data_IF_253759810137
#
_entry.id   IF_253759810137
#
_cell.length_a   1.000
_cell.length_b   1.000
_cell.length_c   1.000
_cell.angle_alpha   90.00
_cell.angle_beta   90.00
_cell.angle_gamma   90.00
#
_symmetry.space_group_name_H-M   'P 1'
#
loop_
_entity.id
_entity.type
_entity.pdbx_description
1 polymer ?
#
# COMPACT_ATOMS: atom_id res chain seq x y z
N UNK A 1 -4.47 25.58 18.54
CA UNK A 1 -3.82 24.80 17.31
C UNK A 1 -3.29 23.13 17.74
N UNK A 2 -4.20 22.35 17.33
CA UNK A 2 -2.99 20.68 17.37
C UNK A 2 -2.85 20.39 16.26
N UNK A 3 -1.91 19.62 15.62
CA UNK A 3 -1.62 19.32 14.42
C UNK A 3 -1.35 17.84 14.66
N UNK A 4 -2.02 16.72 14.83
CA UNK A 4 -1.11 15.60 15.09
C UNK A 4 -1.68 14.33 12.99
N UNK A 5 -0.36 13.95 13.65
CA UNK A 5 0.01 13.05 11.90
C UNK A 5 -0.30 11.25 12.83
N UNK A 6 -1.74 11.10 12.33
CA UNK A 6 -1.69 9.84 12.45
C UNK A 6 -1.06 8.98 11.03
N UNK A 7 0.33 8.09 11.53
CA UNK A 7 1.03 7.13 10.42
C UNK A 7 0.40 6.01 10.47
N UNK A 8 0.07 5.36 9.60
CA UNK A 8 -0.04 3.80 9.00
C UNK A 8 1.05 3.18 8.49
N UNK A 9 2.10 2.56 9.21
CA UNK A 9 3.48 1.99 8.60
C UNK A 9 3.21 0.70 7.19
N UNK A 10 1.65 0.28 7.70
CA UNK A 10 1.62 -1.06 6.60
C UNK A 10 1.79 -0.31 5.04
N UNK A 11 0.98 0.64 4.92
CA UNK A 11 0.57 1.93 3.85
C UNK A 11 1.82 2.51 3.63
N UNK A 12 2.74 3.18 4.83
CA UNK A 12 3.86 4.05 4.39
C UNK A 12 2.54 5.51 4.58
N UNK A 13 1.27 5.64 5.02
CA UNK A 13 0.30 6.46 4.73
C UNK A 13 -0.07 7.33 6.03
N UNK A 14 -0.06 9.13 5.94
CA UNK A 14 -0.17 9.83 6.22
C UNK A 14 -1.73 10.55 6.87
N UNK A 15 -2.34 10.30 7.31
CA UNK A 15 -3.40 11.01 7.69
C UNK A 15 -3.56 11.77 8.59
N UNK A 16 -3.95 13.40 8.91
CA UNK A 16 -3.75 14.06 9.69
C UNK A 16 -5.10 15.12 10.06
N UNK A 17 -4.71 15.06 11.56
CA UNK A 17 -6.01 15.54 12.39
C UNK A 17 -5.89 17.28 13.34
N UNK A 18 -6.22 18.21 12.46
CA UNK A 18 -6.30 19.21 13.02
C UNK A 18 -7.22 19.85 13.75
N UNK A 19 -6.75 20.63 14.90
CA UNK A 19 -7.66 21.13 16.10
C UNK A 19 -8.07 23.10 16.17
N UNK A 20 -8.09 23.61 15.85
CA UNK A 20 -8.65 24.94 16.68
C UNK A 20 -9.92 25.55 17.10
N UNK A 21 -10.05 25.50 18.13
CA UNK A 21 -11.08 26.66 18.96
C UNK A 21 -12.63 25.49 18.81
N UNK A 22 -12.18 24.32 19.05
CA UNK A 22 -13.19 23.40 19.05
C UNK A 22 -13.89 22.86 17.79
N UNK A 23 -13.15 23.48 16.58
CA UNK A 23 -13.77 22.61 15.19
C UNK A 23 -12.06 21.90 14.68
N UNK A 24 -12.61 20.36 14.09
CA UNK A 24 -11.67 20.17 13.59
C UNK A 24 -11.56 19.64 12.06
N UNK A 25 -10.20 19.95 11.48
CA UNK A 25 -10.24 19.24 9.51
C UNK A 25 -9.60 17.21 10.04
N UNK A 26 -9.68 17.17 8.90
CA UNK A 26 -9.26 15.76 8.84
C UNK A 26 -8.43 15.81 7.39
N UNK A 27 -7.60 15.08 6.96
CA UNK A 27 -6.88 15.56 6.09
C UNK A 27 -6.49 14.26 5.58
N UNK A 28 -6.96 13.19 4.32
CA UNK A 28 -6.85 12.16 3.73
C UNK A 28 -7.13 11.12 5.14
N UNK A 29 -8.14 10.60 5.53
CA UNK A 29 -8.55 9.63 6.40
C UNK A 29 -8.21 7.77 6.13
N UNK A 30 -8.00 7.34 7.42
CA UNK A 30 -7.79 5.72 6.84
C UNK A 30 -9.63 5.32 6.95
N UNK A 31 -9.62 4.39 6.13
CA UNK A 31 -11.18 3.63 5.88
C UNK A 31 -11.87 3.59 7.66
N UNK A 32 -11.20 3.49 8.68
CA UNK A 32 -11.54 3.09 9.99
C UNK A 32 -11.65 4.15 10.29
N UNK A 33 -12.94 5.08 10.83
CA UNK A 33 -12.88 6.59 11.19
C UNK A 33 -13.18 6.51 12.98
N UNK A 34 -13.08 5.81 13.48
CA UNK A 34 -13.68 5.72 14.77
C UNK A 34 -12.40 6.70 15.53
N UNK A 35 -11.18 5.96 15.35
CA UNK A 35 -10.22 7.23 16.47
C UNK A 35 -10.00 8.49 15.77
N UNK A 36 -10.83 9.30 14.60
CA UNK A 36 -10.73 10.58 14.62
C UNK A 36 -11.59 10.93 15.43
N UNK A 37 -12.86 10.59 15.21
CA UNK A 37 -13.94 10.84 16.49
C UNK A 37 -13.68 10.14 17.69
N UNK A 38 -13.56 9.38 17.79
CA UNK A 38 -12.98 9.69 19.71
C UNK A 38 -11.86 10.81 19.79
N UNK A 39 -11.29 10.92 18.74
CA UNK A 39 -9.87 12.16 19.34
C UNK A 39 -11.00 13.53 19.39
N UNK A 40 -12.05 13.57 18.67
CA UNK A 40 -12.93 15.03 18.99
C UNK A 40 -13.71 15.06 20.09
N UNK A 41 -14.15 14.12 20.06
CA UNK A 41 -15.32 13.94 21.45
C UNK A 41 -14.06 14.06 22.84
N UNK A 42 -12.82 13.59 22.56
CA UNK A 42 -12.06 13.59 23.70
C UNK A 42 -11.83 15.14 24.37
N UNK A 43 -11.76 15.87 23.15
CA UNK A 43 -10.93 17.55 23.28
C UNK A 43 -12.64 18.03 23.27
N UNK A 44 -13.62 17.82 23.38
CA UNK A 44 -15.17 18.48 22.94
C UNK A 44 -15.23 19.00 21.97
N UNK A 45 -14.37 18.42 20.31
CA UNK A 45 -14.26 19.40 19.20
C UNK A 45 -15.08 18.77 18.56
N UNK A 46 -15.41 19.51 17.03
CA UNK A 46 -16.40 18.97 15.90
C UNK A 46 -15.52 18.64 14.86
N UNK A 47 -15.99 17.50 14.35
CA UNK A 47 -15.57 17.56 12.90
C UNK A 47 -16.27 18.29 11.47
N UNK A 48 -15.86 19.17 11.44
CA UNK A 48 -16.42 19.96 10.90
C UNK A 48 -15.61 19.64 8.97
N UNK A 49 -14.85 19.75 8.73
CA UNK A 49 -14.28 19.08 7.61
C UNK A 49 -13.61 18.00 7.39
N UNK A 50 -13.86 17.31 6.43
CA UNK A 50 -12.64 16.32 5.97
C UNK A 50 -12.11 16.69 4.53
N UNK A 51 -10.92 16.64 4.32
CA UNK A 51 -9.85 17.42 2.97
C UNK A 51 -9.46 16.14 2.37
N UNK A 52 -10.05 15.85 1.17
CA UNK A 52 -9.04 14.94 -0.09
C UNK A 52 -8.08 15.40 -0.67
N UNK A 53 -6.83 14.90 -0.56
CA UNK A 53 -6.23 15.43 -1.58
C UNK A 53 -6.13 15.69 -2.75
N UNK A 54 -6.23 13.88 -3.20
CA UNK A 54 -6.77 13.43 -4.65
C UNK A 54 -7.51 12.25 -4.15
N UNK A 55 -8.07 11.54 -5.74
CA UNK A 55 -8.45 9.79 -5.29
C UNK A 55 -7.31 8.90 -5.16
N UNK A 56 -7.14 8.91 -3.73
CA UNK A 56 -6.14 7.65 -3.62
C UNK A 56 -6.39 6.54 -4.17
N UNK A 57 -5.15 5.90 -4.63
CA UNK A 57 -5.22 4.87 -5.97
C UNK A 57 -4.43 3.69 -4.82
N UNK A 58 -3.70 4.11 -3.55
CA UNK A 58 -2.96 3.03 -2.72
C UNK A 58 -4.04 2.28 -1.93
N UNK A 59 -4.87 3.00 -1.03
CA UNK A 59 -6.15 2.72 -0.07
C UNK A 59 -7.20 3.49 -0.18
N UNK A 60 -8.26 2.69 0.10
CA UNK A 60 -9.44 3.15 0.10
C UNK A 60 -9.98 4.35 1.38
N UNK A 61 -10.07 5.68 1.16
CA UNK A 61 -9.98 6.60 2.25
C UNK A 61 -11.21 6.63 2.86
N UNK A 62 -11.53 6.86 4.44
CA UNK A 62 -12.79 6.79 5.15
C UNK A 62 -13.82 8.33 4.89
N UNK A 63 -13.16 8.81 4.32
CA UNK A 63 -13.58 10.31 3.80
C UNK A 63 -15.71 10.36 3.92
N UNK A 64 -16.00 8.75 3.23
CA UNK A 64 -17.41 8.92 2.92
C UNK A 64 -18.32 9.05 4.28
N UNK A 65 -17.71 7.65 4.95
CA UNK A 65 -17.75 6.59 6.42
C UNK A 65 -18.05 8.17 7.37
N UNK A 66 -16.80 8.27 6.96
CA UNK A 66 -16.76 9.92 8.62
C UNK A 66 -17.53 10.96 8.60
N UNK A 67 -18.14 11.35 6.85
CA UNK A 67 -19.29 12.19 6.36
C UNK A 67 -20.30 12.22 7.22
N UNK A 68 -21.01 10.95 7.08
CA UNK A 68 -21.99 9.96 7.21
C UNK A 68 -22.36 10.23 8.89
N UNK A 69 -20.81 9.66 9.22
CA UNK A 69 -20.99 9.59 11.09
C UNK A 69 -21.52 10.99 12.04
N UNK A 70 -20.25 12.00 11.26
CA UNK A 70 -19.73 13.24 11.86
C UNK A 70 -21.01 14.42 10.94
N UNK A 71 -21.85 14.49 9.72
CA UNK A 71 -22.38 15.24 8.97
C UNK A 71 -20.67 16.38 8.64
N UNK A 72 -19.92 16.11 8.38
CA UNK A 72 -18.33 16.86 8.79
C UNK A 72 -18.69 17.06 6.74
N UNK A 73 -18.13 18.21 6.15
CA UNK A 73 -18.31 17.95 4.80
C UNK A 73 -17.03 17.62 4.39
N UNK A 74 -17.32 17.12 3.09
CA UNK A 74 -15.89 16.81 2.28
C UNK A 74 -15.54 17.65 1.24
N UNK A 75 -14.06 17.86 1.03
CA UNK A 75 -13.65 18.61 0.47
C UNK A 75 -12.60 17.76 -0.50
N UNK A 76 -12.83 18.46 -1.77
CA UNK A 76 -12.00 18.25 -2.75
C UNK A 76 -11.33 19.42 -3.56
N UNK A 77 -10.37 19.51 -4.24
CA UNK A 77 -9.51 20.27 -4.77
C UNK A 77 -10.36 20.59 -6.54
N UNK A 78 -9.83 21.47 -7.10
CA UNK A 78 -10.43 22.00 -8.25
C UNK A 78 -10.66 20.39 -9.40
N UNK A 79 -11.54 20.07 -10.24
CA UNK A 79 -11.12 19.65 -11.42
C UNK A 79 -11.93 17.85 -10.77
N UNK A 80 -12.06 17.40 -9.36
CA UNK A 80 -12.37 16.20 -9.35
C UNK A 80 -13.88 16.27 -9.28
N UNK A 81 -14.46 15.64 -9.76
CA UNK A 81 -15.87 15.06 -10.01
C UNK A 81 -15.93 13.48 -9.15
N UNK A 82 -16.27 13.55 -7.78
CA UNK A 82 -16.71 12.58 -6.99
C UNK A 82 -18.57 12.16 -7.50
N UNK A 83 -18.75 11.16 -7.41
CA UNK A 83 -19.98 10.42 -7.57
C UNK A 83 -21.27 10.70 -6.15
N UNK A 84 -20.51 10.94 -5.11
CA UNK A 84 -21.23 11.72 -3.50
C UNK A 84 -21.29 13.02 -3.33
N UNK A 85 -21.83 13.63 -2.36
CA UNK A 85 -21.93 14.83 -2.07
C UNK A 85 -20.55 15.38 -1.78
N UNK A 86 -19.79 16.73 -2.21
CA UNK A 86 -18.74 17.13 -2.04
C UNK A 86 -18.14 18.60 -1.82
N UNK A 87 -17.65 19.64 -1.37
CA UNK A 87 -17.36 20.90 -1.91
C UNK A 87 -16.67 20.68 -3.14
N UNK A 88 -16.60 20.76 -4.24
CA UNK A 88 -15.09 20.97 -4.98
C UNK A 88 -15.12 22.49 -4.97
N UNK A 89 -13.42 22.56 -4.36
CA UNK A 89 -13.15 23.93 -3.81
C UNK A 89 -12.80 24.70 -5.37
N UNK A 90 -12.79 26.07 -5.18
CA UNK A 90 -11.99 26.62 -5.76
C UNK A 90 -10.09 26.91 -5.57
N UNK A 91 -9.42 26.78 -6.90
CA UNK A 91 -8.29 27.32 -6.33
C UNK A 91 -7.97 28.01 -5.90
N UNK A 92 -6.91 28.79 -4.46
CA UNK A 92 -6.67 29.49 -3.64
C UNK A 92 -8.17 29.59 -2.97
N UNK A 93 -9.10 28.76 -2.86
CA UNK A 93 -10.10 28.89 -2.15
C UNK A 93 -9.80 28.57 -0.48
N UNK A 94 -10.34 29.45 0.61
CA UNK A 94 -10.38 29.45 1.95
C UNK A 94 -11.11 28.86 3.07
N UNK A 95 -10.52 28.22 3.91
CA UNK A 95 -11.82 27.00 4.85
C UNK A 95 -11.80 27.80 5.66
N UNK A 96 -12.46 28.52 7.03
CA UNK A 96 -12.09 28.71 8.09
C UNK A 96 -12.23 27.43 8.84
N UNK A 97 -11.08 27.31 9.98
CA UNK A 97 -11.15 26.12 11.06
C UNK A 97 -11.05 27.26 12.57
N UNK A 98 -11.91 27.54 12.92
CA UNK A 98 -11.77 27.88 14.76
C UNK A 98 -10.89 29.41 13.64
N UNK A 99 -9.84 29.68 14.36
CA UNK A 99 -8.72 30.59 14.75
C UNK A 99 -8.14 30.84 13.26
N UNK A 100 -7.85 29.41 12.24
CA UNK A 100 -7.22 29.26 11.48
C UNK A 100 -7.63 29.34 10.42
N UNK A 101 -7.20 29.30 9.11
CA UNK A 101 -7.88 28.95 7.59
C UNK A 101 -7.13 28.16 7.09
N UNK A 102 -7.48 27.15 6.30
CA UNK A 102 -6.77 26.23 4.95
C UNK A 102 -7.01 26.26 3.87
N UNK A 103 -5.91 27.01 3.53
CA UNK A 103 -6.21 27.45 1.53
C UNK A 103 -5.92 26.08 0.95
N UNK A 104 -6.97 25.45 0.04
CA UNK A 104 -6.59 25.23 -1.13
C UNK A 104 -5.53 25.52 -2.12
N UNK A 105 -4.76 24.95 -2.25
CA UNK A 105 -3.72 24.67 -3.82
C UNK A 105 -3.96 24.14 -4.54
N UNK A 106 -4.16 24.36 -5.80
CA UNK A 106 -4.72 23.64 -6.85
C UNK A 106 -3.10 22.84 -7.58
N UNK A 107 -3.00 21.64 -7.26
CA UNK A 107 -1.39 21.23 -7.62
C UNK A 107 -1.47 19.76 -8.50
N UNK A 108 -2.25 20.01 -9.86
CA UNK A 108 -2.09 18.72 -10.81
C UNK A 108 -0.60 18.19 -11.14
N UNK A 109 -1.14 16.87 -11.45
CA UNK A 109 0.16 16.06 -11.81
C UNK A 109 0.70 14.79 -11.52
N UNK A 110 0.41 14.49 -10.18
CA UNK A 110 0.11 13.52 -9.20
C UNK A 110 -1.14 12.79 -9.98
N UNK A 111 -2.00 13.63 -9.86
CA UNK A 111 -3.70 13.04 -10.47
C UNK A 111 -4.13 14.86 -11.02
N UNK A 112 -5.23 14.76 -11.98
CA UNK A 112 -5.63 16.14 -12.12
C UNK A 112 -6.11 16.82 -11.31
N UNK A 113 -6.69 16.47 -10.36
CA UNK A 113 -7.42 17.12 -8.80
C UNK A 113 -6.89 17.01 -7.86
N UNK A 114 -5.63 16.68 -8.09
CA UNK A 114 -4.34 16.82 -6.56
C UNK A 114 -4.23 18.39 -6.15
N UNK A 115 -4.63 18.02 -5.03
CA UNK A 115 -4.13 19.75 -4.35
C UNK A 115 -3.50 19.29 -2.95
N UNK A 116 -2.71 20.57 -2.57
CA UNK A 116 -2.16 20.72 -1.20
C UNK A 116 -2.25 21.65 -0.53
N UNK A 117 -2.69 21.25 0.32
CA UNK A 117 -4.08 22.50 1.39
C UNK A 117 -3.16 23.28 2.49
N UNK A 118 -2.87 24.26 2.30
CA UNK A 118 -1.90 25.28 3.20
C UNK A 118 -2.72 25.90 4.42
N UNK A 119 -2.27 25.23 5.76
CA UNK A 119 -2.44 25.68 6.67
C UNK A 119 -1.93 26.94 7.44
N UNK A 120 -2.78 28.35 7.49
CA UNK A 120 -2.11 29.32 8.12
C UNK A 120 -2.88 29.60 9.53
N UNK A 121 -1.75 30.36 10.49
CA UNK A 121 -1.94 30.23 11.90
C UNK A 121 -3.04 31.71 11.82
N UNK A 122 -3.42 31.35 13.29
CA UNK A 122 -4.54 32.45 13.65
C UNK A 122 -4.17 34.46 13.61
N UNK A 123 -2.65 34.51 12.72
CA UNK A 123 -2.37 35.70 12.14
C UNK A 123 -2.09 35.15 10.45
N UNK A 124 -2.69 34.55 9.94
CA UNK A 124 -2.60 33.90 8.77
C UNK A 124 -1.55 34.21 8.25
N UNK A 125 -0.33 34.01 9.01
CA UNK A 125 1.04 33.41 8.40
C UNK A 125 0.91 31.66 8.03
N UNK A 126 1.81 31.54 7.02
CA UNK A 126 1.59 30.22 6.66
C UNK A 126 2.17 29.37 7.51
N UNK A 127 1.81 28.44 7.68
CA UNK A 127 2.28 27.52 8.96
C UNK A 127 2.91 26.16 8.57
N UNK A 128 1.96 25.35 7.70
CA UNK A 128 1.84 23.95 7.79
C UNK A 128 1.71 23.51 6.16
N UNK A 129 2.00 22.82 5.40
CA UNK A 129 1.50 22.50 3.76
C UNK A 129 1.18 20.88 4.19
N UNK A 130 -0.11 20.78 3.50
CA UNK A 130 -0.22 18.91 3.32
C UNK A 130 -0.38 18.88 2.32
N UNK A 131 0.87 17.96 1.60
CA UNK A 131 1.23 18.38 0.15
C UNK A 131 0.38 17.04 -0.42
N UNK A 132 0.13 16.26 0.20
CA UNK A 132 -0.41 14.79 -0.54
C UNK A 132 0.22 14.12 -1.09
N UNK A 133 0.35 13.78 -2.38
CA UNK A 133 1.11 13.20 -3.51
C UNK A 133 1.84 14.23 -4.58
N UNK A 134 1.76 15.71 -3.75
CA UNK A 134 2.42 16.43 -4.44
C UNK A 134 3.70 16.99 -4.75
N UNK A 135 4.22 16.67 -3.08
CA UNK A 135 5.70 16.65 -2.83
C UNK A 135 5.88 15.64 -1.30
N UNK A 136 6.69 15.12 -1.34
CA UNK A 136 7.35 14.24 -0.56
C UNK A 136 8.46 14.86 0.06
N UNK A 137 9.27 14.23 1.31
CA UNK A 137 10.07 14.15 1.69
C UNK A 137 11.34 13.47 0.75
N UNK A 138 12.31 14.33 -0.36
CA UNK A 138 13.36 13.44 -1.11
C UNK A 138 12.99 13.73 -1.99
N UNK A 139 11.36 13.35 -2.31
CA UNK A 139 10.50 13.08 -3.73
C UNK A 139 9.60 13.44 -4.03
N UNK A 140 9.07 13.11 -5.00
CA UNK A 140 7.43 13.85 -5.66
C UNK A 140 6.66 12.33 -5.59
N UNK A 141 5.39 13.22 -6.16
CA UNK A 141 4.35 11.43 -6.54
C UNK A 141 4.55 11.34 -7.89
N UNK A 142 5.08 10.09 -8.46
CA UNK A 142 4.66 9.42 -9.78
C UNK A 142 3.14 10.02 -10.48
N UNK A 143 3.79 10.67 -11.80
CA UNK A 143 2.73 11.60 -12.65
C UNK A 143 2.33 10.25 -13.55
N UNK A 144 2.22 9.13 -13.18
CA UNK A 144 1.73 8.22 -14.46
C UNK A 144 0.42 7.14 -14.20
N UNK A 145 -0.26 7.74 -13.26
CA UNK A 145 -1.35 7.29 -12.82
C UNK A 145 -2.79 7.87 -12.70
N UNK A 146 -3.01 8.82 -13.49
CA UNK A 146 -4.17 9.32 -14.05
C UNK A 146 -4.27 9.41 -15.38
N UNK A 147 -3.60 9.03 -16.19
CA UNK A 147 -3.82 9.20 -17.74
C UNK A 147 -4.69 8.94 -18.32
N UNK A 148 -5.33 9.71 -18.85
CA UNK A 148 -6.73 9.74 -19.17
C UNK A 148 -7.37 10.58 -20.97
N UNK A 149 -7.89 9.57 -21.75
CA UNK A 149 -7.77 10.21 -23.29
C UNK A 149 -6.91 10.68 -23.60
N UNK A 150 -6.80 11.97 -24.44
CA UNK A 150 -5.19 12.68 -24.61
C UNK A 150 -4.03 13.09 -23.65
N UNK A 151 -3.94 13.08 -22.44
CA UNK A 151 -3.46 13.33 -20.97
C UNK A 151 -2.17 12.01 -20.93
N UNK A 152 -1.25 12.03 -21.56
CA UNK A 152 0.13 11.04 -21.46
C UNK A 152 0.84 11.56 -20.21
N UNK A 153 1.42 10.64 -19.79
CA UNK A 153 2.47 10.66 -18.16
C UNK A 153 3.15 11.75 -18.42
N UNK A 154 3.72 12.33 -19.57
CA UNK A 154 4.95 13.82 -19.94
C UNK A 154 3.85 14.77 -19.35
N UNK A 155 2.90 14.76 -20.29
CA UNK A 155 1.78 16.21 -19.81
C UNK A 155 1.49 16.04 -17.79
N UNK A 156 1.25 14.94 -17.22
CA UNK A 156 0.95 15.05 -16.06
C UNK A 156 2.91 15.45 -15.28
N UNK A 157 3.44 15.00 -15.69
CA UNK A 157 5.21 15.15 -15.32
C UNK A 157 5.32 16.52 -15.20
N UNK A 158 4.96 17.30 -16.61
CA UNK A 158 4.81 18.74 -16.70
C UNK A 158 4.14 19.49 -15.97
N UNK A 159 2.80 19.29 -15.69
CA UNK A 159 1.78 19.92 -14.77
C UNK A 159 2.41 20.12 -12.88
N UNK A 160 2.90 18.31 -12.63
CA UNK A 160 3.70 18.73 -11.26
C UNK A 160 4.73 19.85 -11.28
N UNK A 161 5.63 19.64 -12.39
CA UNK A 161 6.77 20.83 -12.29
C UNK A 161 6.12 22.37 -12.27
N UNK A 162 5.49 22.42 -12.80
CA UNK A 162 4.39 24.20 -12.57
C UNK A 162 3.80 24.03 -11.23
N UNK A 163 3.26 22.86 -10.72
CA UNK A 163 2.47 23.08 -9.63
C UNK A 163 3.63 23.69 -8.23
N UNK A 164 4.79 22.47 -8.33
CA UNK A 164 5.52 22.56 -7.80
C UNK A 164 6.81 23.80 -8.03
N UNK A 165 6.75 24.37 -8.87
CA UNK A 165 7.52 25.82 -9.09
C UNK A 165 7.24 26.88 -9.19
N UNK A 166 4.71 27.23 -9.07
CA UNK A 166 4.43 28.34 -9.37
C UNK A 166 3.98 28.28 -7.66
N UNK A 167 3.51 27.27 -6.85
CA UNK A 167 2.33 26.71 -5.80
C UNK A 167 3.68 27.08 -4.64
N UNK A 168 4.48 25.68 -4.60
CA UNK A 168 5.18 25.03 -3.47
C UNK A 168 6.40 25.58 -3.85
N UNK A 169 7.22 26.13 -4.32
CA UNK A 169 8.77 26.90 -4.05
C UNK A 169 8.58 27.90 -4.15
N UNK A 170 7.46 28.51 -3.88
CA UNK A 170 6.84 30.28 -3.49
C UNK A 170 6.89 30.79 -2.17
N UNK A 171 6.32 29.28 -1.36
CA UNK A 171 5.97 29.97 -0.15
C UNK A 171 7.10 29.83 0.68
N UNK A 172 6.91 30.37 1.84
CA UNK A 172 8.30 30.41 2.85
C UNK A 172 9.08 29.08 3.48
N UNK A 173 10.21 29.60 3.18
CA UNK A 173 11.16 28.66 3.93
C UNK A 173 11.05 27.77 5.49
N UNK A 174 10.09 28.36 6.20
CA UNK A 174 9.91 27.66 7.57
C UNK A 174 8.52 27.02 7.83
N UNK A 175 7.87 26.88 6.37
CA UNK A 175 6.36 26.12 6.13
C UNK A 175 6.79 24.46 6.80
N UNK A 176 6.32 24.19 7.56
CA UNK A 176 6.14 22.56 7.35
C UNK A 176 5.67 22.02 6.58
N UNK A 177 6.20 20.47 6.32
CA UNK A 177 6.03 19.80 5.33
C UNK A 177 5.54 18.64 5.63
N UNK A 178 3.81 18.21 5.55
CA UNK A 178 3.11 17.16 6.28
C UNK A 178 2.64 16.09 4.70
N UNK A 179 3.49 15.51 4.28
CA UNK A 179 3.21 14.53 2.83
C UNK A 179 1.86 13.65 2.97
N UNK A 180 1.30 13.36 2.72
CA UNK A 180 0.74 11.29 2.36
C UNK A 180 1.44 10.36 2.91
N UNK A 181 2.52 10.32 2.11
CA UNK A 181 3.82 8.95 2.27
C UNK A 181 4.79 9.64 2.79
N UNK A 182 5.50 8.17 3.49
CA UNK A 182 6.64 8.09 3.65
C UNK A 182 7.60 6.71 3.23
N UNK A 183 8.73 6.71 3.69
CA UNK A 183 9.48 5.42 2.88
C UNK A 183 8.47 4.09 3.13
N UNK A 184 8.12 2.87 1.70
CA UNK A 184 7.81 1.96 1.48
C UNK A 184 6.70 2.16 1.04
N UNK A 185 6.08 3.25 0.62
CA UNK A 185 5.03 3.71 -0.34
C UNK A 185 5.23 3.26 -1.67
N UNK A 186 4.46 2.75 -2.77
CA UNK A 186 4.17 2.51 -4.09
C UNK A 186 4.28 4.45 -4.80
N UNK A 187 4.04 5.16 -4.28
CA UNK A 187 3.40 6.77 -4.92
C UNK A 187 4.22 7.48 -5.19
N UNK A 188 6.05 6.90 -4.46
CA UNK A 188 6.82 7.79 -5.05
C UNK A 188 8.46 6.52 -5.05
N UNK A 189 9.12 7.06 -5.79
CA UNK A 189 10.42 5.85 -5.67
C UNK A 189 11.76 6.53 -4.83
N UNK A 190 11.69 7.18 -4.06
CA UNK A 190 13.19 7.23 -2.92
C UNK A 190 12.34 8.27 -2.03
N UNK A 191 11.41 8.03 -1.69
CA UNK A 191 11.12 9.08 -0.23
C UNK A 191 11.68 8.79 1.12
N UNK A 192 11.92 9.53 1.60
CA UNK A 192 12.40 9.69 3.15
C UNK A 192 12.07 9.03 3.93
N UNK A 193 12.86 8.41 4.91
CA UNK A 193 11.95 7.77 6.43
C UNK A 193 11.79 8.68 7.28
N UNK A 194 11.69 9.72 7.30
CA UNK A 194 10.83 10.99 7.99
C UNK A 194 10.16 11.28 7.53
N UNK A 195 8.43 11.53 8.57
CA UNK A 195 7.44 11.90 7.69
C UNK A 195 6.57 13.39 7.59
N UNK A 196 7.59 13.98 8.64
CA UNK A 196 7.17 15.62 8.61
C UNK A 196 9.06 16.20 7.97
N UNK A 197 8.69 17.15 7.48
CA UNK A 197 9.59 18.14 6.95
C UNK A 197 9.59 19.56 7.25
N UNK A 198 11.03 19.86 6.80
CA UNK A 198 10.59 21.76 6.64
C UNK A 198 11.15 22.11 5.15
N UNK A 199 10.08 23.03 4.77
CA UNK A 199 10.13 23.09 2.94
C UNK A 199 11.59 23.53 2.46
N UNK A 200 11.80 24.63 3.57
CA UNK A 200 13.36 25.08 3.37
C UNK A 200 14.11 24.20 3.11
N UNK A 201 14.52 23.18 3.89
CA UNK A 201 15.10 21.79 3.57
C UNK A 201 14.93 21.07 2.43
N UNK A 202 13.67 20.89 1.83
CA UNK A 202 13.80 20.28 0.81
C UNK A 202 13.91 21.07 -0.43
N UNK A 203 14.03 22.35 -0.45
CA UNK A 203 14.24 22.99 -1.34
C UNK A 203 15.84 22.56 -1.79
N UNK A 204 16.52 22.51 -1.19
CA UNK A 204 17.82 22.16 -0.88
C UNK A 204 18.24 21.19 -1.10
N UNK A 205 17.75 20.02 -0.58
CA UNK A 205 17.70 18.30 -1.13
C UNK A 205 16.95 17.94 -1.83
N UNK A 206 16.01 18.10 -1.99
CA UNK A 206 14.95 17.52 -2.93
C UNK A 206 15.10 17.71 -4.64
N UNK A 207 15.20 16.89 -5.15
CA UNK A 207 16.00 16.87 -6.39
C UNK A 207 15.03 17.78 -7.64
N UNK A 208 13.91 17.38 -7.31
CA UNK A 208 12.67 17.98 -7.84
C UNK A 208 12.33 19.36 -7.85
N UNK A 209 12.90 19.61 -6.45
CA UNK A 209 13.11 21.70 -6.27
C UNK A 209 13.99 22.63 -6.41
N UNK A 210 14.79 21.48 -7.26
CA UNK A 210 16.30 22.20 -7.28
C UNK A 210 15.81 23.56 -8.49
N UNK A 211 16.46 24.93 -7.92
CA UNK A 211 16.30 25.96 -9.12
C UNK A 211 16.58 26.25 -10.10
N UNK A 212 17.83 25.48 -10.58
CA UNK A 212 18.27 24.80 -11.79
C UNK A 212 17.97 23.94 -12.65
N UNK A 213 17.00 23.32 -12.45
CA UNK A 213 16.18 22.14 -13.15
C UNK A 213 14.99 22.66 -14.09
N UNK A 214 15.53 22.36 -15.24
CA UNK A 214 14.27 22.39 -16.38
C UNK A 214 13.42 21.76 -16.44
N UNK A 215 12.11 22.18 -17.27
CA UNK A 215 10.84 21.36 -17.23
C UNK A 215 10.59 20.14 -17.71
N UNK A 216 11.64 19.83 -19.03
CA UNK A 216 12.37 19.01 -19.38
C UNK A 216 13.32 17.70 -18.89
N UNK A 217 14.39 18.46 -18.08
CA UNK A 217 15.11 17.32 -17.19
C UNK A 217 13.88 17.03 -16.08
N UNK A 218 13.00 17.61 -15.25
CA UNK A 218 12.11 17.24 -14.62
C UNK A 218 11.28 16.02 -14.80
N UNK A 219 10.75 16.26 -16.38
CA UNK A 219 10.23 15.21 -16.87
C UNK A 219 10.53 14.08 -17.08
N UNK A 220 12.27 13.92 -17.79
CA UNK A 220 12.86 12.93 -18.12
C UNK A 220 13.24 12.20 -16.57
N UNK A 221 13.61 12.69 -15.17
CA UNK A 221 14.03 12.58 -14.26
C UNK A 221 12.95 11.83 -13.31
N UNK A 222 11.63 12.34 -13.21
CA UNK A 222 10.59 12.11 -12.61
C UNK A 222 9.54 10.90 -13.60
N UNK A 223 9.93 10.38 -14.50
CA UNK A 223 9.38 9.19 -14.95
C UNK A 223 10.86 8.22 -15.49
N UNK A 224 11.77 8.60 -15.29
CA UNK A 224 12.97 7.28 -15.32
C UNK A 224 13.07 6.75 -14.19
N UNK A 225 12.86 5.01 -14.27
CA UNK A 225 12.99 3.99 -13.22
C UNK A 225 11.51 3.86 -12.42
N UNK A 226 10.05 4.37 -12.77
CA UNK A 226 8.96 3.97 -12.14
C UNK A 226 8.97 2.77 -12.51
N UNK A 227 8.13 1.91 -11.54
CA UNK A 227 7.66 0.45 -11.64
C UNK A 227 6.56 0.77 -12.51
N UNK A 228 5.75 -0.61 -13.00
CA UNK A 228 4.56 -0.41 -12.93
C UNK A 228 3.85 -0.76 -11.82
N UNK A 229 2.12 0.28 -11.93
CA UNK A 229 1.29 1.11 -10.99
C UNK A 229 1.20 -0.64 -10.52
N UNK A 230 0.82 -1.35 -8.87
CA UNK A 230 0.44 -1.89 -8.51
C UNK A 230 -1.28 -2.12 -9.35
N UNK A 231 -1.66 -3.37 -9.34
CA UNK A 231 -2.78 -3.76 -9.77
C UNK A 231 -4.62 -3.41 -9.64
N UNK A 232 -4.03 -2.86 -8.55
CA UNK A 232 -5.61 -2.68 -7.50
C UNK A 232 -5.69 -1.20 -7.32
N UNK A 233 -4.64 -0.06 -8.24
CA UNK A 233 -4.66 0.86 -7.61
C UNK A 233 -5.84 1.72 -8.78
N UNK A 234 -6.02 1.41 -9.64
CA UNK A 234 -7.37 2.12 -10.99
C UNK A 234 -8.20 1.83 -10.06
N UNK A 235 -8.19 0.26 -9.76
CA UNK A 235 -9.59 -0.04 -8.64
C UNK A 235 -10.01 0.93 -7.25
N UNK A 236 -9.14 1.10 -6.54
CA UNK A 236 -9.00 2.14 -5.34
C UNK A 236 -9.61 3.28 -5.42
N UNK A 237 -8.50 3.91 -6.50
CA UNK A 237 -9.21 5.06 -7.37
C UNK A 237 -10.67 5.79 -7.70
N UNK A 238 -11.17 4.30 -8.30
CA UNK A 238 -12.70 4.60 -8.77
C UNK A 238 -13.56 4.35 -7.42
N UNK A 239 -13.12 3.25 -6.06
CA UNK A 239 -14.04 3.74 -5.27
C UNK A 239 -13.56 4.85 -4.20
N UNK A 240 -12.47 5.51 -4.33
CA UNK A 240 -12.64 6.35 -3.72
C UNK A 240 -13.62 7.85 -4.72
N UNK A 241 -13.64 7.39 -5.91
CA UNK A 241 -14.07 8.52 -6.71
C UNK A 241 -15.47 8.34 -6.39
N UNK A 242 -16.09 6.61 -6.15
CA UNK A 242 -17.63 6.46 -6.72
C UNK A 242 -18.11 6.16 -5.20
N UNK A 243 -17.30 6.39 -4.25
CA UNK A 243 -18.18 5.80 -2.99
C UNK A 243 -18.09 4.24 -2.77
N UNK A 244 -17.90 3.58 -1.78
CA UNK A 244 -18.44 2.15 -1.16
C UNK A 244 -19.14 1.92 -0.12
N UNK A 245 -18.86 0.77 0.34
CA UNK A 245 -20.07 0.23 1.16
C UNK A 245 -19.35 0.94 2.90
N UNK A 246 -20.16 1.11 3.78
CA UNK A 246 -19.41 1.87 5.09
C UNK A 246 -18.88 0.67 5.68
N UNK A 247 -17.86 0.76 6.51
CA UNK A 247 -17.10 0.04 7.08
C UNK A 247 -17.49 -0.52 7.84
N UNK A 248 -18.41 0.05 9.08
CA UNK A 248 -19.37 -1.08 10.11
C UNK A 248 -19.58 -2.15 9.51
N UNK A 249 -20.62 -2.21 8.62
CA UNK A 249 -20.68 -3.07 7.45
C UNK A 249 -20.19 -4.05 6.92
N UNK A 250 -18.85 -3.67 6.63
CA UNK A 250 -17.98 -4.66 6.22
C UNK A 250 -17.00 -5.37 7.28
N UNK A 251 -16.93 -4.48 8.78
CA UNK A 251 -16.48 -5.68 9.56
C UNK A 251 -17.19 -6.53 10.54
N UNK A 252 -18.76 -6.01 10.51
CA UNK A 252 -19.59 -6.73 10.67
C UNK A 252 -20.53 -8.33 9.81
N UNK A 253 -19.62 -7.98 8.37
CA UNK A 253 -20.26 -9.36 7.73
C UNK A 253 -18.89 -9.75 7.56
N UNK A 254 -17.26 -9.41 7.99
CA UNK A 254 -16.38 -10.07 8.16
C UNK A 254 -15.48 -10.77 9.18
N UNK A 255 -16.23 -10.22 10.64
CA UNK A 255 -15.50 -10.44 11.65
C UNK A 255 -16.91 -11.52 12.22
N UNK A 256 -17.20 -12.68 11.45
CA UNK A 256 -18.33 -14.09 11.84
C UNK A 256 -17.59 -14.94 12.11
N UNK A 257 -17.50 -15.53 13.08
CA UNK A 257 -16.69 -16.71 13.44
C UNK A 257 -17.30 -17.91 13.25
N UNK A 258 -16.65 -18.77 12.39
CA UNK A 258 -17.41 -20.15 11.80
C UNK A 258 -16.72 -21.69 12.40
N UNK A 259 -17.40 -22.73 12.78
CA UNK A 259 -16.93 -23.68 12.56
C UNK A 259 -16.28 -24.43 11.58
N UNK A 260 -15.52 -25.65 11.76
CA UNK A 260 -14.89 -26.17 10.39
C UNK A 260 -15.94 -26.24 9.12
N UNK A 261 -17.12 -27.47 9.55
CA UNK A 261 -18.18 -27.37 9.06
C UNK A 261 -18.74 -26.31 8.27
N UNK A 262 -18.97 -25.36 8.77
CA UNK A 262 -19.32 -24.24 8.24
C UNK A 262 -18.47 -23.31 7.14
N UNK A 263 -17.21 -23.23 7.78
CA UNK A 263 -16.12 -22.43 7.00
C UNK A 263 -15.82 -23.35 5.40
N UNK A 264 -15.91 -24.79 5.59
CA UNK A 264 -15.61 -25.34 4.62
C UNK A 264 -16.67 -25.28 3.43
N UNK A 265 -17.81 -25.63 3.76
CA UNK A 265 -18.96 -25.68 3.33
C UNK A 265 -19.11 -24.10 2.99
N UNK A 266 -19.19 -23.04 3.10
CA UNK A 266 -18.52 -21.96 2.83
C UNK A 266 -17.49 -21.57 1.11
N UNK A 267 -16.50 -22.03 1.57
CA UNK A 267 -15.30 -22.00 0.72
C UNK A 267 -15.70 -23.27 0.11
N UNK A 268 -16.77 -24.10 -0.41
CA UNK A 268 -16.93 -24.83 -1.58
C UNK A 268 -17.81 -24.22 -2.48
N UNK A 269 -19.04 -23.30 -1.46
CA UNK A 269 -20.31 -23.16 -2.17
C UNK A 269 -20.03 -21.41 -2.94
N UNK A 270 -19.19 -20.91 -2.46
CA UNK A 270 -18.99 -19.26 -2.90
C UNK A 270 -17.81 -19.19 -3.33
N UNK A 271 -16.92 -20.20 -3.62
CA UNK A 271 -15.87 -20.40 -4.38
C UNK A 271 -14.80 -19.28 -3.33
N UNK A 272 -14.66 -19.31 -2.29
CA UNK A 272 -13.88 -18.15 -1.52
C UNK A 272 -12.58 -19.20 -1.62
N UNK A 273 -12.08 -17.90 -1.39
CA UNK A 273 -10.20 -18.06 -1.23
C UNK A 273 -9.86 -17.91 -0.12
N UNK A 274 -9.35 -18.95 0.96
CA UNK A 274 -8.98 -18.92 2.01
C UNK A 274 -7.59 -18.57 2.03
N UNK A 275 -7.47 -17.44 3.06
CA UNK A 275 -6.72 -16.40 3.61
C UNK A 275 -5.76 -16.41 4.32
N UNK A 276 -5.11 -17.56 4.58
CA UNK A 276 -4.26 -17.67 5.89
C UNK A 276 -3.09 -16.38 6.22
N UNK A 277 -3.58 -15.81 6.95
CA UNK A 277 -2.66 -14.48 7.50
C UNK A 277 -1.58 -14.87 9.04
N UNK A 278 -1.31 -16.21 9.26
CA UNK A 278 -0.65 -16.50 10.22
C UNK A 278 0.65 -16.17 9.99
N UNK A 279 1.63 -16.73 11.00
CA UNK A 279 2.99 -16.44 10.89
C UNK A 279 3.33 -17.79 9.42
N UNK A 280 4.37 -17.07 8.76
CA UNK A 280 4.99 -18.02 8.21
C UNK A 280 4.90 -19.26 8.59
N UNK A 281 5.96 -19.17 9.70
CA UNK A 281 6.42 -20.76 10.18
C UNK A 281 5.20 -21.28 10.50
N UNK A 282 4.17 -21.32 10.76
CA UNK A 282 2.82 -21.58 10.85
C UNK A 282 2.61 -22.21 9.86
N UNK A 283 1.94 -21.78 8.62
CA UNK A 283 1.68 -21.75 7.55
C UNK A 283 2.14 -23.14 6.34
N UNK A 284 3.76 -23.26 6.58
CA UNK A 284 4.56 -24.04 6.96
C UNK A 284 4.54 -25.69 7.31
N UNK A 285 4.44 -25.72 8.40
CA UNK A 285 3.86 -26.90 9.72
C UNK A 285 2.86 -26.90 8.91
N UNK A 286 1.81 -26.39 9.04
CA UNK A 286 0.29 -27.07 8.28
C UNK A 286 -0.67 -25.94 7.62
N UNK A 287 -1.37 -25.97 6.80
CA UNK A 287 -2.40 -25.22 6.27
C UNK A 287 -3.57 -25.66 5.71
N UNK A 288 -4.70 -25.06 5.48
CA UNK A 288 -5.99 -25.83 4.45
C UNK A 288 -5.25 -26.02 3.42
N UNK A 289 -5.74 -27.15 2.44
CA UNK A 289 -5.43 -27.46 1.09
C UNK A 289 -6.28 -26.17 0.12
N UNK A 290 -5.20 -25.81 -0.22
CA UNK A 290 -5.16 -24.84 -1.37
C UNK A 290 -5.46 -23.00 -0.81
N UNK A 291 -5.34 -23.00 0.40
CA UNK A 291 -5.12 -21.70 0.87
C UNK A 291 -3.58 -20.89 0.34
N UNK A 292 -3.94 -19.29 0.64
CA UNK A 292 -2.86 -18.89 -0.11
C UNK A 292 -2.31 -17.68 1.46
N UNK A 293 -1.43 -18.22 1.35
CA UNK A 293 -0.83 -17.22 2.67
C UNK A 293 0.10 -16.20 2.22
N UNK A 294 -0.54 -15.23 3.18
CA UNK A 294 0.07 -13.27 3.04
C UNK A 294 -0.23 -13.21 4.69
N UNK A 295 0.84 -13.20 5.38
CA UNK A 295 0.89 -13.24 6.95
C UNK A 295 0.75 -11.51 7.16
N UNK A 296 -0.42 -11.56 8.09
CA UNK A 296 -0.44 -10.14 8.54
C UNK A 296 0.73 -9.23 9.35
N UNK A 297 1.66 -9.59 9.81
CA UNK A 297 3.02 -8.87 10.28
C UNK A 297 4.01 -8.32 9.40
N UNK A 298 3.35 -8.89 8.13
CA UNK A 298 4.25 -8.56 6.49
C UNK A 298 3.57 -7.37 6.12
N UNK A 299 4.33 -6.84 4.59
CA UNK A 299 3.45 -6.07 4.01
C UNK A 299 1.93 -6.29 3.48
N UNK A 300 1.17 -6.60 4.49
CA UNK A 300 0.04 -7.38 4.42
C UNK A 300 -1.09 -6.51 3.20
N UNK A 301 -1.58 -5.47 3.34
CA UNK A 301 -2.33 -5.06 2.52
C UNK A 301 -1.69 -4.82 1.21
N UNK A 302 -0.44 -4.32 0.57
CA UNK A 302 0.26 -4.18 -0.55
C UNK A 302 0.45 -5.49 -0.78
N UNK A 303 0.87 -6.23 -0.25
CA UNK A 303 0.69 -8.04 -1.05
C UNK A 303 -0.90 -8.43 -1.42
N UNK A 304 -1.84 -8.22 -0.52
CA UNK A 304 -3.09 -8.80 -0.70
C UNK A 304 -3.60 -7.86 -1.89
N UNK A 305 -3.16 -6.63 -2.48
CA UNK A 305 -3.91 -5.41 -3.63
C UNK A 305 -3.46 -6.54 -4.93
N UNK A 306 -1.60 -6.65 -4.49
CA UNK A 306 -1.08 -7.02 -6.14
C UNK A 306 -1.30 -8.28 -6.08
N UNK A 307 -1.71 -9.35 -5.36
CA UNK A 307 -1.82 -10.62 -5.77
C UNK A 307 -3.07 -10.91 -5.56
N UNK A 308 -4.20 -10.79 -4.90
CA UNK A 308 -5.73 -10.56 -5.53
C UNK A 308 -6.47 -10.19 -6.32
N UNK A 309 -6.54 -10.32 -7.56
CA UNK A 309 -6.90 -9.63 -8.64
C UNK A 309 -7.84 -9.20 -8.84
N UNK A 310 -9.14 -9.86 -8.10
CA UNK A 310 -10.42 -9.34 -8.24
C UNK A 310 -10.87 -8.64 -6.75
N UNK A 311 -11.19 -7.68 -6.35
CA UNK A 311 -11.53 -6.95 -4.78
C UNK A 311 -13.13 -7.57 -4.63
N UNK A 312 -14.01 -7.73 -5.54
CA UNK A 312 -15.58 -8.69 -4.76
C UNK A 312 -14.90 -10.50 -4.73
N UNK A 313 -13.86 -10.44 -4.93
CA UNK A 313 -13.38 -12.36 -4.53
C UNK A 313 -14.15 -12.52 -3.03
N UNK A 314 -15.19 -13.15 -2.67
CA UNK A 314 -14.76 -13.82 -1.47
C UNK A 314 -13.69 -14.35 -0.78
N UNK A 315 -13.92 -13.89 0.59
CA UNK A 315 -12.20 -14.32 1.26
C UNK A 315 -12.81 -14.68 3.08
N UNK A 316 -11.78 -15.87 3.30
CA UNK A 316 -12.57 -16.38 4.18
C UNK A 316 -10.90 -16.69 5.03
N UNK A 317 -11.08 -16.17 6.21
CA UNK A 317 -9.70 -16.02 6.76
C UNK A 317 -9.69 -17.11 7.92
N UNK A 318 -7.93 -17.19 8.02
CA UNK A 318 -7.03 -18.22 9.01
C UNK A 318 -6.43 -17.27 9.44
N UNK A 319 -6.82 -16.49 10.90
CA UNK A 319 -6.06 -15.68 11.81
C UNK A 319 -5.43 -16.09 12.85
N UNK A 320 -4.37 -15.29 13.70
CA UNK A 320 -3.46 -15.44 14.57
C UNK A 320 -4.99 -15.41 15.44
N UNK A 321 -5.29 -15.43 16.39
CA UNK A 321 -6.30 -15.24 17.68
C UNK A 321 -5.84 -14.06 18.00
N UNK A 322 -7.46 -13.21 17.76
CA UNK A 322 -7.37 -12.14 18.70
C UNK A 322 -6.98 -10.69 17.17
N UNK A 323 -6.60 -11.56 15.76
CA UNK A 323 -6.27 -10.83 14.77
C UNK A 323 -7.77 -10.43 13.70
N UNK A 324 -8.58 -11.04 14.09
CA UNK A 324 -9.84 -11.07 12.99
C UNK A 324 -10.23 -9.68 12.89
N UNK A 325 -10.52 -8.85 13.44
CA UNK A 325 -11.05 -7.84 13.16
C UNK A 325 -9.64 -6.81 12.59
N UNK A 326 -8.56 -6.66 12.90
CA UNK A 326 -7.56 -6.53 12.61
C UNK A 326 -7.27 -6.62 10.72
N UNK A 327 -7.63 -8.14 10.53
CA UNK A 327 -7.10 -8.58 9.31
C UNK A 327 -8.37 -8.10 8.37
N UNK A 328 -9.43 -7.96 8.81
CA UNK A 328 -10.74 -7.32 7.70
C UNK A 328 -10.74 -5.79 7.74
N UNK A 329 -10.14 -4.85 8.30
CA UNK A 329 -9.59 -3.76 8.59
C UNK A 329 -8.48 -3.82 7.22
N UNK A 330 -7.84 -4.21 7.76
CA UNK A 330 -6.47 -3.87 6.77
C UNK A 330 -6.62 -5.06 5.21
N UNK A 331 -8.50 -5.46 4.96
CA UNK A 331 -8.34 -5.84 3.83
C UNK A 331 -9.24 -4.44 3.15
N UNK A 332 -10.19 -4.12 3.93
CA UNK A 332 -11.24 -2.74 3.41
C UNK A 332 -10.68 -1.42 3.30
N UNK A 333 -9.13 -1.51 3.57
CA UNK A 333 -8.03 -0.60 3.15
C UNK A 333 -8.12 -0.39 2.07
N UNK A 334 -7.45 -1.43 1.30
CA UNK A 334 -7.19 -1.65 -0.18
C UNK A 334 -8.77 -2.07 -0.68
N UNK A 335 -9.52 -2.19 -0.64
CA UNK A 335 -10.95 -2.05 -1.58
C UNK A 335 -11.40 -3.91 -0.90
N UNK A 336 -11.09 -5.30 -0.23
CA UNK A 336 -11.21 -6.41 -0.27
C UNK A 336 -12.24 -5.99 0.69
N UNK A 337 -13.81 -5.65 0.66
CA UNK A 337 -14.88 -5.44 1.64
C UNK A 337 -15.31 -6.78 1.49
N UNK A 338 -15.31 -8.14 0.51
CA UNK A 338 -16.07 -9.37 0.79
C UNK A 338 -15.72 -10.39 1.47
N UNK A 339 -15.30 -9.92 2.45
CA UNK A 339 -14.71 -11.23 3.91
C UNK A 339 -16.09 -11.71 4.56
N UNK A 340 -16.25 -13.26 4.01
CA UNK A 340 -17.09 -14.19 4.79
C UNK A 340 -17.36 -14.44 6.22
N UNK A 341 -16.21 -14.58 6.93
CA UNK A 341 -15.82 -14.70 8.32
C UNK A 341 -14.86 -15.21 8.35
N UNK A 342 -13.71 -15.74 9.66
CA UNK A 342 -12.80 -16.35 10.29
C UNK A 342 -12.68 -17.81 10.35
N UNK A 343 -12.37 -18.90 10.17
CA UNK A 343 -12.06 -20.03 10.94
C UNK A 343 -11.94 -20.18 12.45
N UNK A 344 -13.24 -20.10 13.27
CA UNK A 344 -12.97 -20.23 14.96
C UNK A 344 -12.11 -21.39 15.48
N UNK A 345 -10.99 -20.38 16.67
CA UNK A 345 -10.17 -21.76 17.13
C UNK A 345 -9.19 -21.69 15.79
N UNK A 346 -9.06 -21.30 14.61
CA UNK A 346 -7.78 -21.46 14.03
C UNK A 346 -7.57 -23.02 13.42
N UNK A 347 -6.71 -23.07 12.95
CA UNK A 347 -6.15 -24.87 12.23
C UNK A 347 -6.22 -25.54 13.09
N UNK A 348 -5.90 -25.64 14.19
CA UNK A 348 -5.90 -26.80 15.77
C UNK A 348 -7.25 -27.01 15.85
N UNK A 349 -8.70 -26.00 15.59
CA UNK A 349 -10.03 -26.57 15.37
C UNK A 349 -10.31 -27.42 13.79
N UNK A 350 -9.87 -26.94 12.67
CA UNK A 350 -9.68 -27.25 11.90
C UNK A 350 -9.32 -28.55 11.86
N UNK A 351 -7.65 -29.52 12.17
CA UNK A 351 -7.66 -30.80 12.79
C UNK A 351 -8.24 -31.53 13.67
N UNK A 352 -8.99 -30.58 14.44
CA UNK A 352 -9.85 -31.44 15.45
C UNK A 352 -11.06 -32.13 14.52
N UNK A 353 -11.60 -31.49 13.74
CA UNK A 353 -12.68 -31.88 13.00
C UNK A 353 -12.11 -32.51 12.40
N UNK A 354 -11.09 -33.11 12.33
CA UNK A 354 -10.48 -34.29 11.01
C UNK A 354 -10.40 -33.61 9.93
N UNK A 355 -10.28 -32.65 9.40
CA UNK A 355 -10.12 -31.70 8.08
C UNK A 355 -8.78 -32.22 7.80
N UNK A 356 -8.49 -31.93 5.88
CA UNK A 356 -7.19 -32.69 5.73
C UNK A 356 -6.45 -31.32 5.72
N UNK A 357 -5.17 -31.10 6.28
CA UNK A 357 -4.53 -30.16 6.21
C UNK A 357 -2.98 -30.51 5.02
N UNK A 358 -2.52 -29.57 4.91
CA UNK A 358 -1.08 -29.66 3.58
C UNK A 358 -0.01 -29.18 4.67
N UNK A 359 1.09 -29.18 4.04
CA UNK A 359 2.84 -28.63 4.44
C UNK A 359 3.26 -28.51 3.40
N UNK A 360 4.31 -26.65 3.05
CA UNK A 360 4.98 -26.55 2.37
C UNK A 360 6.56 -27.07 3.24
N UNK A 361 6.96 -27.57 2.04
CA UNK A 361 8.46 -28.29 2.02
C UNK A 361 9.65 -26.76 1.91
N UNK A 362 10.42 -26.76 3.77
CA UNK A 362 11.43 -25.49 3.61
C UNK A 362 12.55 -26.07 4.10
N UNK A 363 13.79 -25.70 3.39
CA UNK A 363 14.91 -26.43 3.64
C UNK A 363 15.88 -25.17 3.63
N UNK A 364 16.88 -25.82 4.83
CA UNK A 364 18.28 -24.29 5.02
C UNK A 364 18.71 -23.95 4.13
N UNK A 365 19.47 -22.43 3.64
CA UNK A 365 20.07 -22.32 2.68
C UNK A 365 21.64 -23.46 2.51
N UNK A 366 21.97 -23.80 3.86
CA UNK A 366 23.14 -24.92 3.55
C UNK A 366 22.53 -26.57 2.42
N UNK A 367 21.42 -26.69 2.92
CA UNK A 367 20.88 -27.94 2.55
C UNK A 367 20.87 -27.43 0.60
N UNK A 368 19.94 -26.22 0.10
CA UNK A 368 19.94 -26.16 -0.63
C UNK A 368 21.00 -25.77 -1.29
N UNK A 369 22.12 -24.75 -0.87
CA UNK A 369 23.85 -24.78 -1.21
C UNK A 369 24.25 -26.35 -1.93
N UNK A 370 23.92 -27.12 -0.75
CA UNK A 370 24.74 -28.71 -1.42
C UNK A 370 23.94 -29.18 -2.28
N UNK A 371 22.16 -29.11 -2.76
CA UNK A 371 21.40 -29.37 -3.70
C UNK A 371 21.94 -28.64 -5.17
N UNK A 372 22.31 -27.43 -4.98
CA UNK A 372 23.02 -26.62 -5.78
C UNK A 372 23.68 -27.25 -6.98
N UNK A 373 25.14 -27.17 -5.89
CA UNK A 373 26.32 -27.99 -6.39
C UNK A 373 26.21 -29.28 -6.88
N UNK A 374 25.26 -30.26 -6.76
CA UNK A 374 25.73 -31.38 -6.54
C UNK A 374 24.36 -32.08 -7.58
N UNK A 375 23.31 -31.25 -8.01
CA UNK A 375 22.15 -31.58 -8.97
C UNK A 375 21.63 -30.25 -9.96
N UNK A 376 21.46 -30.71 -11.11
CA UNK A 376 20.56 -29.65 -12.06
C UNK A 376 19.12 -29.43 -10.99
N UNK A 377 18.78 -28.46 -10.37
CA UNK A 377 17.87 -27.70 -9.65
C UNK A 377 17.04 -26.53 -10.18
N UNK A 378 16.10 -26.45 -10.35
CA UNK A 378 15.47 -24.67 -10.94
C UNK A 378 15.30 -24.29 -9.89
N UNK A 379 15.71 -22.64 -9.50
CA UNK A 379 15.76 -21.80 -8.70
C UNK A 379 14.95 -20.97 -8.92
N UNK A 380 13.66 -20.40 -8.47
CA UNK A 380 12.98 -19.22 -8.34
C UNK A 380 13.18 -17.91 -7.29
N UNK A 381 14.02 -16.77 -7.83
CA UNK A 381 13.73 -15.62 -7.54
C UNK A 381 12.87 -14.78 -7.19
N UNK A 382 12.21 -14.90 -6.33
CA UNK A 382 10.83 -14.10 -6.33
C UNK A 382 11.02 -12.89 -5.64
N UNK A 383 12.48 -11.95 -5.88
CA UNK A 383 12.92 -10.25 -5.08
C UNK A 383 12.11 -9.65 -6.36
N UNK A 384 11.81 -8.46 -6.04
CA UNK A 384 11.92 -7.44 -7.14
C UNK A 384 12.98 -7.20 -7.84
N UNK A 385 12.96 -6.67 -8.95
CA UNK A 385 13.29 -6.42 -9.76
C UNK A 385 14.77 -5.50 -9.99
N UNK A 386 14.86 -4.59 -9.02
CA UNK A 386 15.92 -4.04 -8.37
C UNK A 386 17.07 -4.51 -7.28
N UNK A 387 16.20 -5.24 -6.55
CA UNK A 387 16.61 -6.47 -5.74
C UNK A 387 17.52 -7.55 -6.67
N UNK A 388 17.03 -7.98 -7.27
CA UNK A 388 17.78 -9.13 -8.53
C UNK A 388 18.79 -8.63 -9.12
N UNK A 389 18.72 -7.32 -10.06
CA UNK A 389 19.73 -6.56 -10.82
C UNK A 389 20.54 -6.36 -9.49
N UNK A 390 20.60 -6.12 -8.86
CA UNK A 390 21.61 -5.41 -7.70
C UNK A 390 22.75 -6.99 -7.28
N UNK A 391 21.85 -7.64 -7.01
CA UNK A 391 23.06 -8.92 -7.31
C UNK A 391 21.89 -10.15 -7.08
N UNK A 392 22.35 -11.25 -7.58
CA UNK A 392 21.24 -12.44 -7.41
C UNK A 392 22.66 -13.48 -7.14
N UNK A 393 22.37 -15.15 -7.20
CA UNK A 393 22.35 -15.89 -7.54
C UNK A 393 22.89 -16.58 -8.84
N UNK A 394 24.08 -17.02 -9.09
CA UNK A 394 24.79 -17.07 -10.55
C UNK A 394 24.21 -18.50 -11.14
N UNK A 395 23.65 -18.18 -12.10
CA UNK A 395 23.56 -19.91 -12.20
C UNK A 395 22.77 -20.07 -13.80
N UNK A 396 22.73 -20.69 -14.35
CA UNK A 396 21.82 -20.84 -15.48
C UNK A 396 20.02 -21.18 -15.26
N UNK A 397 20.12 -22.19 -14.13
CA UNK A 397 18.90 -22.43 -13.93
C UNK A 397 18.31 -21.65 -13.12
N UNK A 398 19.08 -20.24 -12.64
CA UNK A 398 18.16 -19.33 -11.70
C UNK A 398 17.43 -18.17 -12.53
N UNK A 399 15.89 -18.54 -12.16
CA UNK A 399 14.96 -17.46 -13.19
C UNK A 399 14.34 -16.63 -12.37
N UNK A 400 14.45 -15.40 -12.42
CA UNK A 400 13.90 -13.82 -11.46
C UNK A 400 12.40 -14.08 -11.94
N UNK A 401 11.56 -14.26 -10.82
CA UNK A 401 10.39 -14.76 -11.05
C UNK A 401 9.43 -13.47 -9.96
N UNK A 402 9.85 -12.57 -10.12
CA UNK A 402 9.01 -11.39 -9.32
C UNK A 402 7.66 -11.18 -8.80
N UNK A 403 7.50 -11.94 -7.34
CA UNK A 403 6.27 -12.02 -6.57
C UNK A 403 4.97 -11.02 -7.38
N UNK A 404 5.61 -9.48 -7.41
CA UNK A 404 4.20 -8.28 -7.59
C UNK A 404 4.03 -8.83 -9.22
N UNK A 405 4.56 -9.74 -10.26
CA UNK A 405 3.76 -10.24 -11.15
C UNK A 405 3.50 -11.98 -11.78
N UNK A 406 3.72 -12.20 -10.65
CA UNK A 406 2.96 -13.44 -10.40
C UNK A 406 2.22 -13.94 -11.20
N UNK A 407 1.18 -13.34 -11.30
CA UNK A 407 -0.45 -13.66 -12.01
C UNK A 407 0.37 -13.78 -13.70
N UNK A 408 0.81 -12.53 -14.01
CA UNK A 408 0.99 -12.33 -15.05
C UNK A 408 2.03 -13.55 -15.96
N UNK A 409 3.27 -13.68 -14.94
CA UNK A 409 4.33 -14.73 -15.43
C UNK A 409 3.97 -16.43 -15.16
N UNK A 410 2.80 -16.93 -14.86
CA UNK A 410 2.59 -17.88 -14.33
C UNK A 410 3.24 -18.93 -15.42
N UNK A 411 3.30 -18.40 -17.20
CA UNK A 411 3.13 -19.32 -17.98
C UNK A 411 4.91 -19.46 -18.51
N UNK A 412 5.42 -18.70 -17.50
CA UNK A 412 7.05 -19.03 -17.45
C UNK A 412 7.35 -20.10 -16.68
N UNK A 413 6.74 -21.23 -15.76
CA UNK A 413 7.17 -21.68 -14.78
C UNK A 413 5.95 -23.31 -14.98
N UNK A 414 6.74 -24.25 -15.08
CA UNK A 414 5.92 -25.45 -15.54
C UNK A 414 5.84 -26.58 -14.52
N UNK A 415 4.64 -26.76 -14.27
CA UNK A 415 4.22 -27.25 -12.76
C UNK A 415 4.43 -28.80 -13.04
N UNK A 416 5.39 -29.71 -13.52
CA UNK A 416 5.93 -30.92 -13.65
C UNK A 416 7.24 -30.51 -12.91
N UNK A 417 8.19 -29.58 -13.24
CA UNK A 417 9.02 -29.27 -12.73
C UNK A 417 9.37 -29.12 -10.91
N UNK A 418 10.54 -29.25 -9.97
CA UNK A 418 10.73 -29.28 -8.48
C UNK A 418 11.38 -27.35 -8.99
N UNK A 419 10.74 -26.86 -7.90
CA UNK A 419 11.39 -25.56 -7.86
C UNK A 419 11.93 -24.94 -6.34
N UNK A 420 12.90 -24.22 -6.22
CA UNK A 420 13.16 -24.21 -5.32
C UNK A 420 13.17 -22.69 -4.96
N UNK A 421 12.31 -21.80 -4.26
CA UNK A 421 12.04 -20.59 -3.96
C UNK A 421 12.34 -19.51 -2.91
N UNK A 422 12.86 -18.40 -3.32
CA UNK A 422 13.65 -17.67 -2.50
C UNK A 422 13.61 -16.46 -2.68
N UNK A 423 13.14 -15.77 -1.87
CA UNK A 423 13.32 -13.86 -1.71
C UNK A 423 13.98 -13.32 -0.88
N UNK A 424 14.07 -12.23 -0.27
CA UNK A 424 15.17 -11.57 0.37
C UNK A 424 15.40 -12.49 1.77
N UNK A 425 14.20 -12.64 2.39
CA UNK A 425 14.06 -12.87 3.74
C UNK A 425 13.66 -14.37 4.46
N UNK A 426 12.47 -14.84 2.93
CA UNK A 426 11.93 -16.00 3.54
C UNK A 426 10.35 -16.03 4.15
N UNK A 427 9.92 -14.66 3.45
CA UNK A 427 8.39 -13.99 3.70
C UNK A 427 7.52 -14.53 2.64
N UNK A 428 8.31 -13.15 1.41
CA UNK A 428 7.87 -13.53 0.06
C UNK A 428 7.77 -14.85 -1.37
N UNK A 429 8.56 -15.86 -0.63
CA UNK A 429 9.03 -17.10 -1.00
C UNK A 429 7.72 -18.17 -0.45
N UNK A 430 7.12 -17.93 0.74
CA UNK A 430 6.46 -18.52 1.20
C UNK A 430 4.75 -18.04 0.83
N UNK A 431 4.47 -17.10 0.41
CA UNK A 431 3.23 -16.47 -0.18
C UNK A 431 3.84 -16.97 -1.89
N UNK A 432 4.43 -17.00 -2.65
CA UNK A 432 4.93 -17.28 -4.05
C UNK A 432 4.59 -18.95 -3.82
N UNK A 433 5.13 -19.49 -2.96
CA UNK A 433 4.72 -21.18 -2.96
C UNK A 433 3.29 -21.07 -2.80
N UNK A 434 2.92 -20.88 -2.26
CA UNK A 434 1.19 -21.04 -1.56
C UNK A 434 0.49 -20.53 -2.49
N UNK A 435 0.72 -19.97 -3.55
CA UNK A 435 -0.47 -19.62 -4.84
C UNK A 435 0.08 -20.11 -5.61
N UNK A 436 1.56 -20.76 -6.12
CA UNK A 436 2.13 -21.77 -6.95
C UNK A 436 0.99 -23.23 -6.58
N UNK A 437 1.05 -23.71 -5.00
CA UNK A 437 0.45 -24.82 -4.62
C UNK A 437 -1.05 -24.84 -5.15
N UNK A 438 -1.54 -23.32 -4.64
CA UNK A 438 -3.17 -23.43 -4.81
C UNK A 438 -3.23 -22.85 -6.28
N UNK A 439 -2.38 -23.12 -7.35
CA UNK A 439 -2.29 -23.68 -9.12
C UNK A 439 -1.97 -24.68 -9.25
N UNK A 440 -1.78 -25.65 -8.84
CA UNK A 440 -1.50 -26.90 -8.85
C UNK A 440 0.41 -27.50 -9.17
N UNK A 441 0.83 -26.45 -8.50
CA UNK A 441 2.31 -26.79 -8.44
C UNK A 441 2.79 -27.43 -7.39
N UNK A 442 2.38 -28.76 -7.13
CA UNK A 442 2.83 -29.72 -6.29
C UNK A 442 4.55 -29.62 -5.59
N UNK A 443 5.41 -29.32 -6.53
CA UNK A 443 6.62 -29.93 -6.15
C UNK A 443 7.21 -28.06 -6.29
N UNK A 444 7.14 -27.82 -5.07
CA UNK A 444 7.59 -26.27 -4.67
C UNK A 444 8.16 -26.46 -3.04
N UNK A 445 9.50 -25.88 -3.11
CA UNK A 445 10.22 -26.03 -1.87
C UNK A 445 10.90 -24.20 -1.67
N UNK A 446 10.48 -23.99 -0.12
CA UNK A 446 11.11 -22.67 0.16
C UNK A 446 12.48 -22.87 0.45
N UNK A 447 13.20 -21.85 0.44
CA UNK A 447 14.21 -21.90 1.21
C UNK A 447 14.56 -20.59 2.27
N UNK A 448 14.43 -21.20 3.19
CA UNK A 448 14.13 -20.66 4.68
C UNK A 448 15.40 -19.38 4.37
N UNK A 449 15.20 -18.19 5.28
CA UNK A 449 16.16 -16.78 5.18
C UNK A 449 16.31 -16.44 3.79
N UNK A 450 16.03 -17.21 2.47
CA UNK A 450 16.19 -16.44 1.62
C UNK A 450 17.65 -16.03 1.13
N UNK A 451 17.82 -15.25 0.22
CA UNK A 451 18.84 -14.69 -0.38
C UNK A 451 19.48 -13.75 0.73
N UNK A 452 19.08 -13.81 2.12
CA UNK A 452 19.87 -13.45 3.13
C UNK A 452 20.74 -14.40 3.75
N UNK A 453 20.59 -15.67 3.82
CA UNK A 453 20.60 -17.03 4.16
C UNK A 453 21.95 -17.09 3.12
N UNK A 454 21.00 -17.49 2.00
CA UNK A 454 22.22 -18.46 0.70
C UNK A 454 23.31 -17.20 0.34
N UNK A 455 23.64 -16.06 0.54
CA UNK A 455 24.31 -14.85 -0.03
C UNK A 455 25.78 -15.40 1.23
N UNK A 456 25.62 -16.43 1.95
CA UNK A 456 26.37 -16.38 3.57
C UNK A 456 27.09 -17.97 3.29
N UNK A 457 26.63 -18.81 2.33
CA UNK A 457 27.33 -19.61 1.76
C UNK A 457 28.30 -19.63 0.09
N UNK A 458 28.66 -20.60 0.44
CA UNK A 458 29.76 -20.13 -0.88
C UNK A 458 29.13 -20.53 -2.33
N UNK A 459 28.05 -19.96 -2.64
CA UNK A 459 27.48 -20.25 -3.56
C UNK A 459 27.96 -19.28 -4.56
N UNK A 460 27.72 -19.75 -6.14
CA UNK A 460 28.25 -18.42 -7.22
C UNK A 460 26.80 -17.73 -7.14
N UNK A 461 27.70 -15.92 -6.99
CA UNK A 461 26.87 -14.06 -6.94
C UNK A 461 27.08 -13.72 -7.88
N UNK A 462 26.66 -13.05 -8.23
CA UNK A 462 26.86 -11.95 -9.59
C UNK A 462 27.37 -10.48 -9.02
N UNK A 463 27.98 -10.53 -9.48
CA UNK A 463 28.80 -8.80 -9.21
C UNK A 463 27.72 -7.99 -8.42
N UNK A 464 28.01 -7.11 -7.84
CA UNK A 464 27.27 -6.28 -6.91
C UNK A 464 26.84 -4.78 -7.51
N UNK A 465 25.66 -4.57 -8.12
CA UNK A 465 25.57 -3.39 -8.43
C UNK A 465 24.68 -2.41 -7.70
N UNK A 466 25.20 -0.81 -7.51
CA UNK A 466 24.61 -0.01 -6.45
C UNK A 466 23.03 -0.19 -6.97
N UNK A 467 22.18 0.01 -6.62
CA UNK A 467 20.82 0.06 -6.24
C UNK A 467 20.57 1.31 -7.40
N UNK A 468 21.06 2.27 -6.66
CA UNK A 468 20.87 3.50 -7.32
C UNK A 468 21.94 3.97 -8.58
N UNK A 469 22.72 3.47 -8.78
CA UNK A 469 23.13 3.15 -10.49
C UNK A 469 22.64 2.15 -11.53
N UNK A 470 21.10 1.64 -10.93
CA UNK A 470 20.08 0.78 -11.81
C UNK A 470 18.95 1.80 -11.89
#
# INVERSE_FOLDING_TARGET
>A
MIIEQIYTGCLAQGAYYIESNGEVAIIDPLREVQDYIDRAEKNNAKIKYIFETHFHADFVSGHVTLAEKTGAKIIYGPTANPNFEAIIAEDNQVFQLGELEIKVLHTPGHTMESSCFLLKDKNKKDHALFSGDTLFLGDVGRPDLAQKGDITERDLAGYLYESLQNKVVTLADDVIVYPAHGAGSACGKNLSKETVGVLGEQKQTNYALRADMTKEEFVTEVLDGIAPPPQYFAKNAMMNKSGYANFDDVLQKGDVALNAENFEALANNEAALVLDVRHQKNFIESHIPNSIFIGINGGFAPWVGALITDLKQPILLVTPEGKEQETVTRLSRVGYDNTLGYLEGGIDTWKAAGKDIETLESISAETFSNHFKNETINTLDVRKDGEYKAMHLDGDNVQHFALDFINENMNAVDSNKTYYIHCAGGYRSVIAASILKARGFNNVIDVAGGFGAIKNTDLPMTEFVCPSTL
#
